data_IF_127984307870
#
_entry.id   IF_127984307870
#
_cell.length_a   1.000
_cell.length_b   1.000
_cell.length_c   1.000
_cell.angle_alpha   90.00
_cell.angle_beta   90.00
_cell.angle_gamma   90.00
#
_symmetry.space_group_name_H-M   'P 1'
#
loop_
_entity.id
_entity.type
_entity.pdbx_description
1 polymer ?
#
# COMPACT_ATOMS: atom_id res chain seq x y z
N UNK A 1 -6.88 21.82 6.77
CA UNK A 1 -5.18 21.09 6.62
C UNK A 1 -5.48 19.18 5.41
N UNK A 2 -5.35 19.57 4.94
CA UNK A 2 -5.42 18.25 4.23
C UNK A 2 -4.38 17.05 4.59
N UNK A 3 -5.59 16.80 5.76
CA UNK A 3 -5.18 15.25 6.00
C UNK A 3 -4.61 14.31 5.04
N UNK A 4 -5.19 14.55 3.62
CA UNK A 4 -5.02 13.67 2.94
C UNK A 4 -3.04 13.55 2.83
N UNK A 5 -2.78 14.40 2.03
CA UNK A 5 -1.24 15.06 2.11
C UNK A 5 -0.11 14.82 3.35
N UNK A 6 -1.00 15.07 4.46
CA UNK A 6 -0.40 14.76 5.65
C UNK A 6 -0.46 13.19 5.89
N UNK A 7 -1.45 12.61 5.92
CA UNK A 7 -1.08 11.24 5.77
C UNK A 7 -0.28 10.20 5.24
N UNK A 8 0.27 10.66 3.85
CA UNK A 8 0.72 10.19 2.95
C UNK A 8 2.60 10.58 3.92
N UNK A 9 2.72 11.73 4.58
CA UNK A 9 4.08 12.32 4.55
C UNK A 9 4.03 11.62 6.04
N UNK A 10 2.84 11.70 6.99
CA UNK A 10 3.26 10.36 8.21
C UNK A 10 3.72 9.12 8.26
N UNK A 11 3.26 8.61 6.92
CA UNK A 11 3.17 7.43 6.30
C UNK A 11 4.91 6.79 6.01
N UNK A 12 5.36 7.95 5.77
CA UNK A 12 6.43 8.31 5.12
C UNK A 12 8.02 8.11 6.40
N UNK A 13 7.08 9.00 7.33
CA UNK A 13 7.73 9.03 8.24
C UNK A 13 7.80 8.07 9.51
N UNK A 14 6.71 7.19 9.73
CA UNK A 14 6.36 6.05 10.63
C UNK A 14 7.43 5.09 9.61
N UNK A 15 7.58 4.90 8.46
CA UNK A 15 8.48 3.96 7.71
C UNK A 15 10.00 4.48 8.20
N UNK A 16 10.12 5.64 8.18
CA UNK A 16 11.48 5.70 8.33
C UNK A 16 11.89 5.15 9.52
N UNK A 17 10.98 5.49 11.11
CA UNK A 17 11.42 5.88 12.41
C UNK A 17 11.78 4.24 12.72
N UNK A 18 10.28 3.34 11.66
CA UNK A 18 10.92 1.51 11.72
C UNK A 18 12.40 1.53 11.46
N UNK A 19 12.77 1.83 10.34
CA UNK A 19 13.49 1.48 9.46
C UNK A 19 14.79 2.02 10.22
N UNK A 20 15.20 2.69 11.02
CA UNK A 20 15.90 3.47 12.13
C UNK A 20 16.15 3.22 13.22
N UNK A 21 15.24 2.50 13.97
CA UNK A 21 15.07 2.06 14.84
C UNK A 21 15.64 0.32 14.94
N UNK A 22 16.06 0.62 15.78
CA UNK A 22 16.85 -1.34 16.19
C UNK A 22 15.81 -1.95 16.49
N UNK A 23 14.62 -2.81 15.82
CA UNK A 23 14.09 -3.89 17.04
C UNK A 23 15.05 -4.68 17.56
N UNK A 24 14.55 -4.33 18.50
CA UNK A 24 15.14 -5.24 19.81
C UNK A 24 14.45 -6.13 19.69
N UNK A 25 15.15 -7.88 19.03
CA UNK A 25 14.68 -8.74 19.56
C UNK A 25 14.45 -9.30 20.85
N UNK A 26 12.66 -9.13 21.12
CA UNK A 26 12.59 -9.87 22.56
C UNK A 26 13.63 -11.11 22.93
N UNK A 27 13.64 -11.38 23.68
CA UNK A 27 14.44 -12.48 24.01
C UNK A 27 13.62 -13.78 24.01
N UNK A 28 12.34 -13.41 23.80
CA UNK A 28 11.56 -14.15 23.10
C UNK A 28 11.28 -14.44 21.44
N UNK A 29 12.20 -15.24 21.55
CA UNK A 29 12.04 -15.64 20.22
C UNK A 29 11.39 -17.25 19.80
N UNK A 30 11.08 -17.24 20.58
CA UNK A 30 10.60 -18.78 20.87
C UNK A 30 9.47 -18.82 19.96
N UNK A 31 8.05 -17.94 19.77
CA UNK A 31 6.66 -17.40 19.39
C UNK A 31 7.87 -17.28 18.09
N UNK A 32 6.56 -18.78 17.33
CA UNK A 32 6.73 -18.59 15.81
C UNK A 32 5.72 -18.34 15.05
N UNK A 33 4.94 -17.88 15.58
CA UNK A 33 3.39 -17.49 14.56
C UNK A 33 2.56 -16.47 15.77
N UNK A 34 2.09 -15.58 15.01
CA UNK A 34 0.89 -14.94 15.91
C UNK A 34 0.12 -14.85 15.14
N UNK A 35 -1.48 -15.35 15.83
CA UNK A 35 -2.52 -15.47 15.64
C UNK A 35 -2.65 -15.88 14.15
N UNK A 36 -1.86 -17.46 13.77
CA UNK A 36 -1.81 -18.05 12.97
C UNK A 36 -0.92 -17.38 11.94
N UNK A 37 -0.22 -16.22 11.84
CA UNK A 37 0.92 -15.91 10.52
C UNK A 37 2.40 -16.33 11.36
N UNK A 38 3.16 -16.39 10.68
CA UNK A 38 4.51 -16.96 10.73
C UNK A 38 5.25 -15.36 11.56
N UNK A 39 5.97 -15.42 12.13
CA UNK A 39 6.67 -13.98 13.11
C UNK A 39 7.27 -13.55 11.69
N UNK A 40 8.10 -13.60 10.99
CA UNK A 40 8.66 -13.31 9.88
C UNK A 40 7.34 -12.13 9.01
N UNK A 41 6.44 -13.06 8.62
CA UNK A 41 5.66 -12.66 7.96
C UNK A 41 5.12 -10.81 8.71
N UNK A 42 4.76 -11.27 10.05
CA UNK A 42 3.97 -10.36 10.80
C UNK A 42 5.50 -8.84 11.01
N UNK A 43 7.10 -9.21 10.79
CA UNK A 43 7.49 -8.43 10.88
C UNK A 43 7.58 -7.54 9.21
N UNK A 44 7.28 -8.06 8.62
CA UNK A 44 7.43 -8.20 7.38
C UNK A 44 5.89 -7.46 6.93
N UNK A 45 4.82 -7.12 7.64
CA UNK A 45 3.42 -7.03 7.51
C UNK A 45 3.38 -6.11 5.90
N UNK A 46 3.82 -4.66 6.48
CA UNK A 46 3.89 -3.96 5.47
C UNK A 46 4.06 -4.64 3.60
N UNK A 47 5.18 -5.37 3.34
CA UNK A 47 5.37 -6.28 2.15
C UNK A 47 4.28 -7.28 1.64
N UNK A 48 3.85 -7.76 3.08
CA UNK A 48 2.93 -8.67 2.61
C UNK A 48 1.67 -8.36 2.75
N UNK A 49 1.15 -7.33 2.77
CA UNK A 49 -0.43 -6.25 2.31
C UNK A 49 -0.13 -5.82 1.24
N UNK A 50 1.14 -5.70 0.83
CA UNK A 50 1.37 -5.16 -0.73
C UNK A 50 0.95 -6.52 -1.51
N UNK A 51 1.74 -7.27 -1.07
CA UNK A 51 1.70 -8.97 -2.41
C UNK A 51 0.31 -9.16 -1.73
N UNK A 52 -0.47 -8.79 -1.26
CA UNK A 52 -1.96 -9.26 -1.28
C UNK A 52 -3.10 -8.29 -2.15
N UNK A 53 -2.55 -6.95 -2.28
CA UNK A 53 -3.20 -6.02 -2.75
C UNK A 53 -2.99 -5.90 -4.24
N UNK A 54 -1.68 -6.04 -4.79
CA UNK A 54 -1.36 -5.49 -6.18
C UNK A 54 -2.19 -6.64 -7.21
N UNK A 55 -2.19 -8.17 -6.42
CA UNK A 55 -2.63 -8.99 -7.93
C UNK A 55 -4.40 -8.72 -8.20
N UNK A 56 -4.90 -8.56 -6.62
CA UNK A 56 -6.61 -8.32 -6.73
C UNK A 56 -6.45 -6.77 -7.60
N UNK A 57 -5.89 -5.58 -7.27
CA UNK A 57 -5.75 -4.60 -8.06
C UNK A 57 -6.13 -4.88 -9.64
N UNK A 58 -5.09 -5.33 -9.93
CA UNK A 58 -4.68 -5.44 -11.23
C UNK A 58 -6.01 -6.53 -11.98
N UNK A 59 -6.57 -7.45 -10.96
CA UNK A 59 -7.79 -8.45 -11.50
C UNK A 59 -8.50 -6.93 -12.02
N UNK A 60 -8.98 -6.12 -10.97
CA UNK A 60 -9.95 -5.45 -10.62
C UNK A 60 -9.78 -4.52 -11.79
N UNK A 61 -8.67 -3.79 -12.15
CA UNK A 61 -8.17 -3.41 -13.25
C UNK A 61 -8.57 -3.68 -14.58
N UNK A 62 -9.07 -5.35 -14.96
CA UNK A 62 -9.15 -5.88 -15.82
C UNK A 62 -10.55 -5.95 -15.98
N UNK A 63 -11.14 -5.93 -14.49
CA UNK A 63 -12.27 -6.22 -14.67
C UNK A 63 -12.96 -5.33 -15.88
N UNK A 64 -13.96 -5.68 -16.69
CA UNK A 64 -14.84 -4.42 -17.37
C UNK A 64 -15.76 -3.90 -16.58
N UNK A 65 -16.05 -2.81 -16.04
CA UNK A 65 -16.57 -2.29 -14.84
C UNK A 65 -17.65 -1.84 -15.38
N UNK A 66 -18.85 -1.92 -14.44
CA UNK A 66 -20.16 -1.45 -14.79
C UNK A 66 -20.32 0.19 -14.50
N UNK A 67 -19.13 0.95 -13.82
CA UNK A 67 -19.39 1.87 -13.15
C UNK A 67 -18.41 2.32 -12.44
N UNK A 68 -18.23 3.81 -12.07
CA UNK A 68 -16.46 4.32 -11.50
C UNK A 68 -16.92 5.44 -10.85
N UNK A 69 -16.67 6.03 -10.15
CA UNK A 69 -16.12 6.74 -9.33
C UNK A 69 -16.65 8.16 -9.91
N UNK A 70 -17.33 9.09 -9.34
CA UNK A 70 -18.24 10.77 -10.36
C UNK A 70 -17.05 11.63 -10.29
N UNK A 71 -15.44 11.05 -9.41
CA UNK A 71 -14.30 12.08 -9.97
C UNK A 71 -13.55 11.87 -11.30
N UNK A 72 -14.25 10.62 -11.92
CA UNK A 72 -13.56 10.14 -13.19
C UNK A 72 -14.80 10.14 -14.28
N UNK A 73 -14.58 10.72 -15.77
CA UNK A 73 -15.11 10.99 -16.67
C UNK A 73 -14.98 9.33 -17.41
N UNK A 74 -14.17 8.45 -17.27
CA UNK A 74 -14.51 7.15 -18.16
C UNK A 74 -13.92 6.75 -17.39
N UNK A 75 -14.10 4.46 -18.10
CA UNK A 75 -13.30 4.06 -17.03
C UNK A 75 -12.19 3.95 -17.38
N UNK A 76 -11.24 4.45 -18.50
CA UNK A 76 -9.98 4.47 -18.47
C UNK A 76 -9.66 5.50 -17.58
N UNK A 77 -10.05 6.57 -17.69
CA UNK A 77 -9.18 7.63 -16.45
C UNK A 77 -9.43 6.82 -14.91
N UNK A 78 -10.77 5.78 -14.76
CA UNK A 78 -10.46 5.34 -13.49
C UNK A 78 -9.45 4.07 -13.27
N UNK A 79 -9.20 3.60 -14.42
CA UNK A 79 -7.85 2.24 -14.54
C UNK A 79 -6.70 3.23 -14.38
N UNK A 80 -6.59 3.96 -14.93
CA UNK A 80 -5.41 4.74 -14.77
C UNK A 80 -4.82 4.97 -12.67
N UNK A 81 -5.79 5.52 -12.54
CA UNK A 81 -5.93 5.78 -11.13
C UNK A 81 -5.63 4.45 -10.53
N UNK A 82 -6.34 3.54 -10.61
CA UNK A 82 -5.93 2.01 -10.14
C UNK A 82 -4.41 1.77 -10.32
N UNK A 83 -3.90 2.18 -12.08
CA UNK A 83 -2.94 1.64 -12.13
C UNK A 83 -1.74 2.33 -11.27
N UNK A 84 -1.88 3.92 -11.25
CA UNK A 84 -0.88 4.78 -9.92
C UNK A 84 -0.84 3.74 -8.82
N UNK A 85 -2.18 2.78 -8.03
CA UNK A 85 -2.41 2.41 -6.42
C UNK A 85 -1.33 0.84 -6.73
N UNK A 86 -1.99 0.24 -8.40
CA UNK A 86 -0.55 -0.43 -8.44
C UNK A 86 0.97 -0.54 -8.06
N UNK A 87 1.13 0.81 -8.82
CA UNK A 87 2.55 1.24 -9.38
C UNK A 87 3.17 1.36 -7.64
N UNK A 88 1.92 1.84 -6.90
CA UNK A 88 2.65 1.96 -5.40
C UNK A 88 3.47 0.90 -5.12
N UNK A 89 2.17 -0.02 -4.81
CA UNK A 89 1.86 -1.08 -4.09
C UNK A 89 3.18 -1.98 -4.30
N UNK A 90 3.48 -2.09 -5.79
CA UNK A 90 4.75 -2.74 -6.01
C UNK A 90 5.47 -2.75 -5.81
N UNK A 91 5.83 -1.04 -5.45
CA UNK A 91 7.24 -0.78 -5.16
C UNK A 91 7.68 -0.69 -3.73
N UNK A 92 6.68 -1.53 -3.04
CA UNK A 92 6.93 -1.92 -1.38
C UNK A 92 6.68 -3.33 -1.59
N UNK A 93 6.23 -3.90 -2.51
CA UNK A 93 6.33 -5.57 -2.67
C UNK A 93 7.75 -6.26 -1.69
N UNK A 94 8.65 -5.75 -1.85
CA UNK A 94 9.80 -6.47 -1.77
C UNK A 94 10.99 -5.45 -1.13
N UNK A 95 10.81 -4.21 -0.53
CA UNK A 95 11.48 -3.74 -0.53
C UNK A 95 11.15 -2.35 0.06
N UNK A 96 11.56 -1.44 0.72
CA UNK A 96 11.35 -0.14 0.93
C UNK A 96 11.85 1.08 0.54
N UNK A 97 11.67 1.88 -0.56
CA UNK A 97 11.69 2.75 -0.87
C UNK A 97 12.55 3.51 -0.39
N UNK A 98 13.48 4.18 -0.75
CA UNK A 98 14.56 5.44 -0.35
C UNK A 98 14.80 6.12 -0.75
N UNK A 99 14.62 6.64 -2.79
CA UNK A 99 14.47 7.25 -3.31
C UNK A 99 13.49 8.17 -3.26
N UNK A 100 13.72 9.72 -3.40
CA UNK A 100 12.69 10.40 -3.09
C UNK A 100 11.37 10.70 -4.36
N UNK A 101 12.28 9.61 -5.45
CA UNK A 101 11.07 9.49 -6.45
C UNK A 101 9.59 8.66 -6.11
N UNK A 102 10.74 7.39 -5.96
CA UNK A 102 10.22 5.94 -5.29
C UNK A 102 9.07 6.52 -4.28
N UNK A 103 9.52 7.26 -2.98
CA UNK A 103 8.24 7.48 -2.13
C UNK A 103 7.12 8.40 -2.55
N UNK A 104 7.76 8.99 -3.54
CA UNK A 104 6.75 10.08 -4.00
C UNK A 104 5.47 9.04 -4.67
N UNK A 105 5.87 8.66 -5.49
CA UNK A 105 4.77 7.31 -6.36
C UNK A 105 4.23 6.62 -5.21
N UNK A 106 4.99 5.78 -4.34
CA UNK A 106 3.77 5.05 -2.65
C UNK A 106 2.81 5.91 -2.51
N UNK A 107 3.38 7.41 -1.85
CA UNK A 107 2.36 8.24 -1.55
C UNK A 107 0.95 8.51 -1.99
N UNK A 108 1.48 9.09 -3.56
CA UNK A 108 0.44 9.08 -4.44
C UNK A 108 -0.50 8.09 -4.54
N UNK A 109 0.22 6.50 -4.87
CA UNK A 109 -0.96 5.50 -5.18
C UNK A 109 -1.75 5.18 -3.65
N UNK A 110 -1.07 5.22 -2.43
CA UNK A 110 -1.66 4.80 -1.45
C UNK A 110 -2.36 5.93 -1.05
N UNK A 111 -2.38 7.22 -1.33
CA UNK A 111 -3.50 8.28 -1.01
C UNK A 111 -4.56 7.99 -1.92
N UNK A 112 -4.57 7.29 -3.19
CA UNK A 112 -5.69 7.54 -3.86
C UNK A 112 -6.56 6.23 -3.79
N UNK A 113 -5.81 5.21 -3.12
CA UNK A 113 -6.11 3.84 -2.50
C UNK A 113 -7.28 3.98 -1.42
N UNK A 114 -6.45 5.00 -0.60
CA UNK A 114 -7.40 5.12 0.54
C UNK A 114 -8.69 6.23 0.36
N UNK A 115 -8.14 7.15 -0.61
CA UNK A 115 -9.45 7.82 -1.13
C UNK A 115 -10.66 7.39 -1.72
N UNK A 116 -10.68 5.99 -2.78
CA UNK A 116 -11.24 5.77 -3.43
C UNK A 116 -11.05 4.10 -2.99
N UNK A 117 -10.95 3.72 -1.86
CA UNK A 117 -10.98 2.27 -1.29
C UNK A 117 -12.41 2.01 -1.23
N UNK A 118 -13.46 2.24 -1.22
CA UNK A 118 -14.45 1.76 -1.02
C UNK A 118 -15.61 1.93 -1.92
N UNK A 119 -14.41 2.14 -3.27
CA UNK A 119 -15.11 1.95 -4.73
C UNK A 119 -14.27 0.98 -5.47
N UNK A 120 -13.48 0.45 -4.68
CA UNK A 120 -12.89 -0.77 -5.50
C UNK A 120 -13.95 -2.01 -5.71
N UNK A 121 -15.03 -1.84 -5.87
CA UNK A 121 -16.01 -2.85 -6.11
C UNK A 121 -16.77 -2.28 -7.08
N UNK A 122 -17.60 -3.48 -7.65
CA UNK A 122 -18.47 -3.15 -8.60
C UNK A 122 -19.76 -4.36 -9.06
#
# INVERSE_FOLDING_TARGET
>A
MPLNGRGSFYLCIVIKDISSMKWKKKGDDSVDSINGYPISEVWGTYHYLAREVVPRLKAFKALKKHGWPDDFESQEDWNEAIQKMIDAFELVEDYSPSYEEDIRTVDQGVELFCKYYRDLSD
#
